data_IF_475788394825
#
_entry.id   IF_475788394825
#
_cell.length_a   1.000
_cell.length_b   1.000
_cell.length_c   1.000
_cell.angle_alpha   90.00
_cell.angle_beta   90.00
_cell.angle_gamma   90.00
#
_symmetry.space_group_name_H-M   'P 1'
#
loop_
_entity.id
_entity.type
_entity.pdbx_description
1 polymer ?
#
# COMPACT_ATOMS: atom_id res chain seq x y z
N UNK A 1 -2.36 -29.45 -9.22
CA UNK A 1 -1.48 -28.26 -9.14
C UNK A 1 -2.34 -27.52 -9.41
N UNK A 2 -2.51 -26.37 -8.09
CA UNK A 2 -3.07 -25.39 -8.14
C UNK A 2 -1.97 -24.34 -9.20
N UNK A 3 -3.18 -23.74 -10.05
CA UNK A 3 -2.81 -22.81 -11.31
C UNK A 3 -2.29 -21.55 -10.19
N UNK A 4 -1.48 -20.18 -11.03
CA UNK A 4 -0.85 -19.25 -10.65
C UNK A 4 -1.89 -18.86 -10.00
N UNK A 5 -1.49 -17.88 -8.80
CA UNK A 5 -2.26 -16.95 -7.61
C UNK A 5 -2.72 -16.42 -8.39
N UNK A 6 -3.76 -16.08 -8.49
CA UNK A 6 -4.48 -14.87 -9.53
C UNK A 6 -4.41 -13.40 -8.27
N UNK A 7 -4.22 -12.40 -8.68
CA UNK A 7 -4.02 -11.01 -7.77
C UNK A 7 -4.61 -10.16 -9.08
N UNK A 8 -5.71 -9.53 -8.73
CA UNK A 8 -6.09 -8.26 -9.51
C UNK A 8 -5.49 -7.02 -8.77
N UNK A 9 -5.32 -6.00 -9.96
CA UNK A 9 -4.97 -4.66 -9.75
C UNK A 9 -5.79 -3.50 -10.11
N UNK A 10 -6.31 -2.86 -9.33
CA UNK A 10 -7.34 -1.61 -10.00
C UNK A 10 -6.89 -0.30 -10.83
N UNK A 11 -7.52 -0.56 -11.30
CA UNK A 11 -7.35 0.95 -12.71
C UNK A 11 -8.60 1.80 -12.69
N UNK A 12 -8.25 2.89 -11.82
CA UNK A 12 -9.11 4.02 -11.91
C UNK A 12 -8.23 5.05 -12.13
N UNK A 13 -7.41 4.91 -13.13
CA UNK A 13 -6.79 6.07 -13.78
C UNK A 13 -6.04 6.66 -12.93
N UNK A 14 -5.12 6.10 -11.72
CA UNK A 14 -4.67 6.80 -11.17
C UNK A 14 -3.39 5.55 -10.86
N UNK A 15 -1.90 5.84 -10.94
CA UNK A 15 -0.54 5.00 -10.66
C UNK A 15 -0.03 4.72 -11.42
N UNK A 16 1.70 3.98 -11.28
CA UNK A 16 2.42 3.54 -12.34
C UNK A 16 1.91 1.83 -12.78
N UNK A 17 0.24 1.98 -12.70
CA UNK A 17 0.03 0.60 -13.23
C UNK A 17 0.71 -0.93 -13.44
N UNK A 18 1.54 -0.45 -14.58
CA UNK A 18 2.41 -1.22 -15.65
C UNK A 18 3.82 -1.71 -14.93
N UNK A 19 4.20 -1.03 -13.95
CA UNK A 19 5.24 -1.61 -13.11
C UNK A 19 5.08 -2.41 -11.82
N UNK A 20 3.86 -2.04 -11.27
CA UNK A 20 2.83 -2.76 -10.68
C UNK A 20 2.55 -4.32 -10.89
N UNK A 21 2.15 -4.26 -12.06
CA UNK A 21 1.23 -5.47 -12.87
C UNK A 21 2.58 -6.51 -13.62
N UNK A 22 3.86 -6.08 -14.14
CA UNK A 22 4.89 -6.39 -14.61
C UNK A 22 5.62 -7.26 -12.97
N UNK A 23 5.75 -6.60 -11.69
CA UNK A 23 6.47 -6.50 -10.63
C UNK A 23 6.02 -7.82 -9.87
N UNK A 24 4.08 -8.24 -9.84
CA UNK A 24 3.27 -9.40 -9.59
C UNK A 24 3.81 -10.40 -10.42
N UNK A 25 3.66 -10.01 -12.13
CA UNK A 25 3.82 -10.93 -13.05
C UNK A 25 5.22 -11.93 -12.87
N UNK A 26 6.36 -10.91 -12.78
CA UNK A 26 7.61 -11.29 -12.44
C UNK A 26 7.90 -12.42 -10.89
N UNK A 27 6.88 -12.11 -9.96
CA UNK A 27 7.00 -13.17 -9.20
C UNK A 27 5.79 -14.30 -9.22
N UNK A 28 5.16 -14.66 -10.34
CA UNK A 28 4.45 -15.51 -10.92
C UNK A 28 3.19 -15.56 -10.91
N UNK A 29 2.76 -14.42 -10.23
CA UNK A 29 1.04 -13.95 -10.56
C UNK A 29 0.62 -13.98 -11.65
N UNK A 30 -0.87 -15.09 -11.81
CA UNK A 30 -1.96 -14.24 -12.83
C UNK A 30 -2.29 -12.54 -12.66
N UNK A 31 -1.73 -11.52 -13.10
CA UNK A 31 -2.55 -10.54 -13.13
C UNK A 31 -3.67 -10.12 -13.50
N UNK A 32 -4.57 -9.77 -13.40
CA UNK A 32 -5.88 -8.86 -13.85
C UNK A 32 -5.94 -7.25 -13.55
N UNK A 33 -5.34 -6.37 -14.65
CA UNK A 33 -5.79 -5.70 -14.17
C UNK A 33 -6.99 -4.78 -14.39
N UNK A 34 -8.03 -4.21 -13.86
CA UNK A 34 -9.17 -4.12 -14.29
C UNK A 34 -9.88 -2.39 -13.89
N UNK A 35 -10.75 -2.02 -14.01
CA UNK A 35 -11.41 -1.29 -14.01
C UNK A 35 -13.47 -1.53 -13.75
N UNK A 36 -13.57 -2.79 -13.59
CA UNK A 36 -14.97 -3.34 -13.40
C UNK A 36 -14.92 -3.59 -11.68
N UNK A 37 -16.06 -2.87 -11.63
CA UNK A 37 -16.23 -3.28 -10.26
C UNK A 37 -16.70 -4.78 -9.71
N UNK A 38 -17.01 -5.50 -10.45
CA UNK A 38 -17.71 -6.83 -10.17
C UNK A 38 -16.69 -8.04 -10.64
N UNK A 39 -15.54 -7.28 -10.78
CA UNK A 39 -14.15 -8.23 -11.57
C UNK A 39 -13.51 -8.05 -10.16
N UNK A 40 -12.96 -6.71 -9.65
CA UNK A 40 -12.58 -6.34 -8.46
C UNK A 40 -13.22 -6.92 -7.26
N UNK A 41 -14.78 -6.38 -7.34
CA UNK A 41 -15.04 -7.44 -6.15
C UNK A 41 -15.49 -8.58 -5.68
N UNK A 42 -14.93 -9.76 -7.22
CA UNK A 42 -14.51 -11.15 -7.13
C UNK A 42 -13.48 -11.95 -6.78
N UNK A 43 -11.88 -10.85 -6.71
CA UNK A 43 -10.87 -10.91 -6.44
C UNK A 43 -10.77 -11.90 -5.27
N UNK A 44 -9.53 -12.81 -5.36
CA UNK A 44 -8.82 -13.25 -4.75
C UNK A 44 -7.85 -12.76 -3.80
N UNK A 45 -7.17 -11.53 -4.25
CA UNK A 45 -6.53 -10.62 -3.72
C UNK A 45 -6.48 -9.10 -4.65
N UNK A 46 -6.42 -8.00 -3.65
CA UNK A 46 -6.98 -6.89 -4.60
C UNK A 46 -5.45 -6.30 -3.98
N UNK A 47 -5.33 -4.98 -5.09
CA UNK A 47 -4.29 -4.26 -4.70
C UNK A 47 -4.84 -2.75 -5.49
N UNK A 48 -4.51 -1.62 -4.58
CA UNK A 48 -4.80 -0.61 -5.04
C UNK A 48 -3.35 0.32 -4.99
N UNK A 49 -3.19 0.46 -6.24
CA UNK A 49 -2.16 1.09 -6.51
C UNK A 49 -2.31 2.58 -6.63
N UNK A 50 -1.23 3.62 -6.01
CA UNK A 50 -2.03 4.85 -6.05
C UNK A 50 -0.93 6.17 -6.23
N UNK A 51 -1.01 6.89 -7.38
CA UNK A 51 0.31 8.23 -7.17
C UNK A 51 -0.52 9.14 -7.98
N UNK A 52 0.44 10.40 -6.66
CA UNK A 52 -0.03 11.49 -7.33
C UNK A 52 -0.67 12.51 -6.03
N UNK A 53 -1.82 12.82 -6.25
CA UNK A 53 -2.66 13.91 -4.86
C UNK A 53 -3.81 13.39 -4.46
N UNK A 54 -3.72 12.68 -3.23
CA UNK A 54 -4.65 12.29 -2.23
C UNK A 54 -6.58 12.57 -3.22
N UNK A 55 -6.88 13.83 -3.06
CA UNK A 55 -8.12 13.95 -3.18
C UNK A 55 -8.52 13.41 -4.52
N UNK A 56 -7.62 13.79 -5.56
CA UNK A 56 -7.77 13.06 -6.69
C UNK A 56 -7.76 11.73 -7.14
N UNK A 57 -7.08 11.07 -6.12
CA UNK A 57 -7.32 9.51 -6.25
C UNK A 57 -8.30 9.22 -5.22
N UNK A 58 -8.43 9.25 -4.32
CA UNK A 58 -9.99 9.27 -3.52
C UNK A 58 -11.53 9.71 -4.29
N UNK A 59 -11.18 10.85 -5.45
CA UNK A 59 -12.32 11.36 -6.09
C UNK A 59 -12.50 10.11 -7.19
N UNK A 60 -11.30 9.64 -8.04
CA UNK A 60 -11.62 8.70 -8.79
C UNK A 60 -11.86 7.58 -8.70
N UNK A 61 -11.28 7.00 -7.62
CA UNK A 61 -11.43 5.40 -7.05
C UNK A 61 -12.90 5.68 -6.25
N UNK A 62 -13.62 6.70 -5.94
CA UNK A 62 -15.47 6.70 -5.57
C UNK A 62 -16.16 6.88 -7.19
N UNK A 63 -15.43 7.45 -8.01
CA UNK A 63 -16.53 8.19 -9.19
C UNK A 63 -16.14 6.68 -9.77
N UNK A 64 -15.16 5.64 -9.79
CA UNK A 64 -15.26 4.75 -10.51
C UNK A 64 -16.02 3.41 -9.92
N UNK A 65 -17.10 3.71 -8.69
CA UNK A 65 -17.61 2.82 -8.09
C UNK A 65 -16.40 1.32 -7.32
N UNK A 66 -15.25 1.14 -7.80
CA UNK A 66 -14.44 0.78 -7.11
C UNK A 66 -13.98 0.71 -5.40
N UNK A 67 -14.67 1.45 -4.67
CA UNK A 67 -14.05 1.91 -3.09
C UNK A 67 -15.11 1.34 -2.74
N UNK A 68 -16.25 0.04 -3.22
CA UNK A 68 -17.04 -0.43 -3.25
C UNK A 68 -17.10 -1.88 -3.07
N UNK A 69 -16.06 -2.15 -4.12
CA UNK A 69 -15.27 -3.60 -4.58
C UNK A 69 -14.20 -3.76 -3.19
N UNK A 70 -13.59 -2.65 -2.65
CA UNK A 70 -12.68 -2.89 -1.68
C UNK A 70 -13.37 -3.34 -0.80
N UNK A 71 -14.01 -2.35 -0.15
CA UNK A 71 -14.39 -2.94 1.40
C UNK A 71 -15.47 -4.17 0.97
N UNK A 72 -15.72 -4.72 0.10
CA UNK A 72 -16.54 -6.05 -0.18
C UNK A 72 -15.45 -7.22 0.16
N UNK A 73 -14.00 -6.90 -0.63
CA UNK A 73 -12.77 -7.82 -0.60
C UNK A 73 -12.29 -7.87 0.87
N UNK A 74 -12.52 -6.71 1.64
CA UNK A 74 -11.91 -6.53 2.84
C UNK A 74 -12.78 -7.07 3.78
N UNK A 75 -14.11 -7.13 3.60
CA UNK A 75 -15.23 -7.57 4.91
C UNK A 75 -15.64 -9.36 3.95
N UNK A 76 -15.28 -9.67 2.80
CA UNK A 76 -14.95 -11.32 2.69
C UNK A 76 -13.48 -11.81 3.50
N UNK A 77 -12.86 -11.32 4.08
CA UNK A 77 -11.39 -11.35 4.45
C UNK A 77 -10.38 -11.67 3.51
N UNK A 78 -10.59 -10.95 2.47
CA UNK A 78 -9.58 -11.50 1.53
C UNK A 78 -8.65 -10.44 1.55
N UNK A 79 -6.89 -10.93 1.17
CA UNK A 79 -6.11 -9.95 1.26
C UNK A 79 -6.39 -8.66 0.38
N UNK A 80 -6.19 -7.59 1.23
CA UNK A 80 -5.78 -6.40 0.47
C UNK A 80 -4.60 -5.13 0.49
N UNK A 81 -3.95 -4.59 -0.69
CA UNK A 81 -2.77 -4.17 -0.28
C UNK A 81 -2.60 -2.98 -1.11
N UNK A 82 -2.63 -1.85 -0.19
CA UNK A 82 -2.50 -0.47 -1.07
C UNK A 82 -0.76 0.19 -0.65
N UNK A 83 -0.78 0.76 -2.24
CA UNK A 83 0.70 0.93 -2.39
C UNK A 83 0.58 2.33 -2.43
N UNK A 84 1.88 3.00 -1.43
CA UNK A 84 1.88 4.38 -1.93
C UNK A 84 0.69 5.53 -1.28
N UNK A 85 0.00 5.95 -2.93
CA UNK A 85 -0.97 6.62 -2.31
C UNK A 85 -2.00 5.83 -2.00
N UNK A 86 -2.52 4.66 -2.10
CA UNK A 86 -3.21 3.12 -2.25
C UNK A 86 -3.07 3.25 -0.52
N UNK A 87 -1.93 2.98 0.17
CA UNK A 87 -1.78 2.90 1.34
C UNK A 87 -2.44 3.99 2.18
N UNK A 88 -2.05 5.51 1.18
CA UNK A 88 -3.05 6.23 1.93
C UNK A 88 -4.29 6.74 1.97
N UNK A 89 -4.83 6.02 0.90
CA UNK A 89 -6.31 6.02 1.23
C UNK A 89 -7.03 4.42 2.20
N UNK A 90 -6.52 4.10 2.52
CA UNK A 90 -6.56 3.13 3.99
C UNK A 90 -7.22 4.05 4.92
N UNK A 91 -7.10 5.23 5.44
CA UNK A 91 -6.66 6.09 6.04
C UNK A 91 -8.59 6.95 5.81
N UNK A 92 -9.05 7.30 6.88
CA UNK A 92 -9.66 8.44 6.65
C UNK A 92 -10.17 9.70 6.17
N UNK A 93 -8.62 10.55 6.05
CA UNK A 93 -8.77 11.25 4.93
C UNK A 93 -7.02 12.22 5.51
N UNK A 94 -7.07 12.79 4.40
CA UNK A 94 -5.62 13.79 4.51
C UNK A 94 -5.21 14.71 4.55
N UNK A 95 -4.68 15.95 4.99
CA UNK A 95 -4.19 17.06 4.70
C UNK A 95 -3.93 17.85 3.74
N UNK A 96 -3.49 17.22 2.63
CA UNK A 96 -3.16 17.42 1.08
C UNK A 96 -4.81 18.00 0.47
N UNK A 97 -6.06 17.14 1.03
CA UNK A 97 -7.32 17.50 0.56
C UNK A 97 -8.28 16.84 1.91
N UNK A 98 -8.17 18.30 2.47
CA UNK A 98 -9.20 18.04 3.89
C UNK A 98 -10.89 17.89 3.65
N UNK A 99 -10.84 17.90 2.24
CA UNK A 99 -13.00 17.61 2.09
C UNK A 99 -12.81 16.62 1.11
N UNK A 100 -11.69 15.69 0.75
CA UNK A 100 -11.37 14.01 0.40
C UNK A 100 -11.38 13.28 1.92
N UNK A 101 -12.55 12.16 1.48
CA UNK A 101 -12.21 11.25 2.53
C UNK A 101 -11.77 9.85 1.59
N UNK A 102 -10.84 8.91 2.38
CA UNK A 102 -9.99 7.70 2.01
C UNK A 102 -11.29 6.74 2.30
N UNK A 103 -10.59 5.60 2.03
CA UNK A 103 -11.39 4.42 2.38
C UNK A 103 -12.08 3.91 4.22
N UNK A 104 -11.68 4.32 5.09
CA UNK A 104 -11.68 4.06 6.42
C UNK A 104 -11.63 3.14 7.04
N UNK A 105 -10.47 2.38 6.34
CA UNK A 105 -10.50 1.06 6.63
C UNK A 105 -8.76 0.99 7.96
N UNK A 106 -8.53 1.91 8.26
CA UNK A 106 -7.72 2.25 9.52
C UNK A 106 -7.46 4.18 9.43
N UNK A 107 -7.91 3.99 11.19
CA UNK A 107 -8.10 5.36 12.28
C UNK A 107 -7.09 5.89 12.16
N UNK A 108 -7.62 7.72 11.51
CA UNK A 108 -7.07 9.06 11.78
C UNK A 108 -6.49 9.41 10.01
N UNK A 109 -5.78 10.03 10.09
CA UNK A 109 -5.46 11.32 8.82
C UNK A 109 -4.32 10.86 8.39
N UNK A 110 -4.06 10.91 7.22
CA UNK A 110 -2.57 11.17 6.37
C UNK A 110 -1.96 12.94 6.60
N UNK A 111 -0.66 12.91 6.93
CA UNK A 111 0.13 14.44 7.34
C UNK A 111 1.03 14.77 6.36
N UNK A 112 1.12 15.93 6.41
CA UNK A 112 2.11 16.90 5.43
C UNK A 112 3.41 16.27 6.55
N UNK A 113 4.92 16.03 6.27
CA UNK A 113 5.74 15.35 6.39
C UNK A 113 6.29 16.24 7.20
N UNK A 114 6.43 17.17 8.33
CA UNK A 114 7.11 18.37 9.03
C UNK A 114 8.63 18.31 8.90
N UNK A 115 9.34 18.81 8.08
CA UNK A 115 10.90 18.74 7.78
C UNK A 115 11.40 20.05 7.20
N UNK A 116 12.69 19.92 7.51
CA UNK A 116 13.74 20.98 7.02
C UNK A 116 14.19 20.93 5.37
N UNK A 117 13.76 19.21 5.50
CA UNK A 117 14.52 18.54 3.78
C UNK A 117 13.88 18.98 2.66
N UNK A 118 13.96 18.80 1.41
CA UNK A 118 13.12 18.93 0.83
C UNK A 118 11.87 17.76 0.16
N UNK A 119 10.86 18.41 0.01
CA UNK A 119 9.96 17.92 -0.30
C UNK A 119 9.37 17.53 -1.69
N UNK A 120 9.06 16.61 -2.90
CA UNK A 120 8.87 15.25 -2.15
C UNK A 120 10.33 14.36 -0.89
N UNK A 121 9.77 13.73 -0.32
CA UNK A 121 10.56 12.71 -0.14
C UNK A 121 11.23 11.52 -0.90
N UNK A 122 12.02 11.77 -2.04
CA UNK A 122 12.71 10.91 -2.99
C UNK A 122 13.56 10.49 -2.90
N UNK A 123 13.57 8.51 -2.81
CA UNK A 123 15.23 8.13 -2.64
C UNK A 123 14.91 7.08 -1.81
N UNK A 124 16.50 6.41 -1.77
CA UNK A 124 15.92 5.06 -0.56
C UNK A 124 15.89 5.02 0.63
N UNK A 125 15.75 4.84 1.31
CA UNK A 125 15.26 5.46 3.07
C UNK A 125 15.24 3.94 3.76
N UNK A 126 16.04 4.03 5.38
CA UNK A 126 15.56 2.77 5.91
C UNK A 126 14.63 2.62 6.84
N UNK A 127 14.13 1.33 6.38
CA UNK A 127 12.50 1.21 7.00
C UNK A 127 13.17 0.14 8.83
N UNK A 128 12.84 0.56 9.62
CA UNK A 128 12.51 -0.31 10.83
C UNK A 128 11.53 -0.81 11.53
N UNK A 129 11.73 -2.31 11.16
CA UNK A 129 10.38 -3.33 11.63
C UNK A 129 10.11 -3.28 12.81
N UNK A 130 8.60 -3.20 13.36
CA UNK A 130 8.01 -3.39 14.49
C UNK A 130 8.44 -5.07 14.99
N UNK A 131 8.26 -5.44 16.50
CA UNK A 131 8.18 -6.55 16.41
C UNK A 131 7.00 -7.51 15.71
N UNK A 132 5.75 -6.70 15.82
CA UNK A 132 4.80 -7.57 15.07
C UNK A 132 4.80 -7.55 13.58
N UNK A 133 5.64 -6.21 13.05
CA UNK A 133 6.19 -7.09 11.43
C UNK A 133 7.26 -7.74 11.48
N UNK A 134 7.98 -7.89 12.12
CA UNK A 134 8.56 -9.33 12.30
C UNK A 134 8.06 -10.65 12.36
N UNK A 135 6.35 -10.81 12.58
CA UNK A 135 5.65 -11.74 12.78
C UNK A 135 4.97 -11.71 11.80
N UNK A 136 4.52 -10.72 10.79
CA UNK A 136 3.39 -10.36 9.66
C UNK A 136 4.02 -11.22 8.97
N UNK A 137 3.07 -11.89 7.65
CA UNK A 137 3.43 -13.06 6.75
C UNK A 137 3.95 -12.58 5.79
N UNK A 138 3.49 -10.75 5.40
CA UNK A 138 3.52 -10.11 4.27
C UNK A 138 5.23 -9.88 4.21
N UNK A 139 5.80 -9.87 5.61
CA UNK A 139 7.19 -9.32 5.50
C UNK A 139 8.28 -10.73 6.02
N UNK A 140 7.46 -11.99 5.64
CA UNK A 140 8.60 -12.91 6.11
C UNK A 140 9.41 -13.03 5.12
N UNK A 141 10.38 -13.41 5.36
CA UNK A 141 11.93 -13.46 5.39
C UNK A 141 12.82 -11.57 4.80
N UNK A 142 11.98 -11.21 4.82
CA UNK A 142 12.23 -9.25 4.49
C UNK A 142 12.78 -8.63 6.31
N UNK A 143 12.03 -8.83 7.01
CA UNK A 143 11.98 -8.06 8.26
C UNK A 143 12.77 -8.83 9.08
N UNK A 144 13.81 -8.65 9.67
CA UNK A 144 14.80 -8.59 10.38
C UNK A 144 15.48 -7.26 11.35
N UNK A 145 15.96 -7.64 12.16
CA UNK A 145 16.47 -6.58 13.47
C UNK A 145 17.62 -5.52 12.21
N UNK A 146 17.74 -5.83 11.86
CA UNK A 146 18.93 -4.77 10.60
C UNK A 146 17.69 -4.18 9.58
N UNK A 147 17.44 -2.43 9.59
CA UNK A 147 16.82 -1.49 8.72
C UNK A 147 16.98 -2.34 7.17
N UNK A 148 15.94 -2.56 6.53
CA UNK A 148 15.82 -2.63 4.87
C UNK A 148 15.93 -0.89 3.99
N UNK A 149 16.09 -0.90 3.25
CA UNK A 149 16.23 0.17 2.68
C UNK A 149 15.05 -0.21 1.38
N UNK A 150 13.65 1.19 0.64
CA UNK A 150 13.24 0.91 0.08
C UNK A 150 12.84 2.19 -0.27
N UNK A 151 12.73 2.30 -1.91
CA UNK A 151 12.48 3.90 -2.41
C UNK A 151 10.97 4.45 -2.41
N UNK A 152 11.41 5.55 -1.48
CA UNK A 152 9.71 6.77 -1.22
C UNK A 152 10.00 7.30 -2.04
N UNK A 153 9.04 7.91 -2.59
CA UNK A 153 8.65 9.04 -3.29
C UNK A 153 7.05 9.57 -2.63
N UNK A 154 7.26 10.77 -1.83
CA UNK A 154 5.81 11.06 -1.08
C UNK A 154 6.50 12.56 -0.21
N UNK A 155 5.15 13.08 0.38
CA UNK A 155 5.41 14.36 0.99
C UNK A 155 4.14 14.22 2.17
N UNK A 156 3.85 13.62 2.23
CA UNK A 156 2.40 12.99 3.08
C UNK A 156 2.46 11.96 3.85
N UNK A 157 2.44 11.41 4.91
CA UNK A 157 2.67 10.01 5.69
C UNK A 157 1.94 10.28 6.80
N UNK A 158 1.62 8.82 7.25
CA UNK A 158 1.14 8.36 8.40
C UNK A 158 1.90 9.18 9.58
N UNK A 159 1.99 10.22 10.17
CA UNK A 159 3.22 10.39 11.48
C UNK A 159 2.39 9.63 12.49
N UNK A 160 3.50 9.95 13.58
CA UNK A 160 3.42 9.67 15.03
C UNK A 160 2.63 8.15 14.69
N UNK A 161 3.48 7.08 14.26
CA UNK A 161 2.48 5.74 13.98
C UNK A 161 2.64 4.78 15.68
N UNK A 162 1.98 4.85 16.11
CA UNK A 162 1.59 4.73 17.52
C UNK A 162 0.23 3.29 17.32
N UNK A 163 0.55 2.25 17.45
CA UNK A 163 -0.79 1.34 17.19
C UNK A 163 -0.30 -0.12 16.68
N UNK A 164 -1.18 -0.78 16.79
CA UNK A 164 -1.55 -2.29 16.23
C UNK A 164 -1.06 -3.16 14.99
N UNK A 165 -1.50 -1.50 14.56
CA UNK A 165 -1.42 -1.56 12.67
C UNK A 165 -0.26 -1.46 12.27
N UNK A 166 0.79 -0.80 13.06
CA UNK A 166 2.66 0.19 12.55
C UNK A 166 3.22 -1.98 12.57
N UNK A 167 3.58 -1.85 11.27
CA UNK A 167 4.30 -3.22 11.21
C UNK A 167 6.24 -2.42 10.38
N UNK A 168 6.36 -1.60 9.85
CA UNK A 168 7.45 -1.13 10.03
C UNK A 168 7.48 0.78 9.80
N UNK A 169 8.76 1.62 10.13
CA UNK A 169 8.68 2.45 10.28
C UNK A 169 9.81 3.13 9.44
N UNK A 170 9.73 4.31 9.03
CA UNK A 170 11.24 5.26 8.68
C UNK A 170 11.14 6.66 9.23
N UNK A 171 11.97 7.36 9.13
CA UNK A 171 12.33 8.66 9.55
C UNK A 171 12.49 9.16 8.37
N UNK A 172 12.30 10.94 8.36
CA UNK A 172 12.44 11.79 7.35
C UNK A 172 12.62 13.07 8.12
N UNK A 173 13.32 13.66 9.04
CA UNK A 173 13.25 14.34 10.29
C UNK A 173 11.75 13.88 11.25
N UNK A 174 11.07 13.31 10.01
CA UNK A 174 10.20 12.75 11.66
C UNK A 174 9.82 11.23 10.78
N UNK A 175 9.16 10.60 11.89
CA UNK A 175 8.90 9.54 12.24
C UNK A 175 7.87 8.91 11.41
N UNK A 176 7.20 7.91 10.43
CA UNK A 176 5.98 7.67 9.80
C UNK A 176 6.24 6.16 9.25
N UNK A 177 4.48 6.06 9.62
CA UNK A 177 4.62 4.38 8.91
C UNK A 177 5.02 4.56 7.77
N UNK A 178 5.67 3.23 7.41
CA UNK A 178 6.01 2.90 5.97
C UNK A 178 5.68 1.68 5.70
N UNK A 179 5.15 0.60 6.95
CA UNK A 179 4.16 -0.34 6.03
C UNK A 179 3.48 -0.89 7.33
N UNK A 180 2.33 -0.99 6.91
CA UNK A 180 1.23 -0.83 7.99
C UNK A 180 0.22 -2.25 7.55
N UNK A 181 -0.53 -3.11 8.63
CA UNK A 181 -1.11 -4.31 8.06
C UNK A 181 -1.91 -4.37 9.72
N UNK A 182 -3.44 -4.47 9.16
CA UNK A 182 -4.40 -4.76 9.93
C UNK A 182 -5.34 -5.99 9.56
N UNK A 183 -5.35 -7.10 9.85
CA UNK A 183 -6.75 -8.01 10.22
C UNK A 183 -6.10 -8.41 8.35
N UNK A 184 -6.66 -8.47 7.34
CA UNK A 184 -6.39 -9.16 5.61
C UNK A 184 -5.81 -7.34 4.92
N UNK A 185 -5.80 -6.35 5.48
CA UNK A 185 -5.34 -5.43 4.99
C UNK A 185 -4.00 -4.67 5.58
N UNK A 186 -2.86 -4.64 4.27
CA UNK A 186 -1.89 -4.34 3.96
C UNK A 186 -1.54 -2.68 3.44
N UNK A 187 -0.90 -1.79 3.58
CA UNK A 187 -0.52 -0.86 3.19
C UNK A 187 0.97 -0.65 3.18
N UNK A 188 1.66 -0.19 2.23
CA UNK A 188 3.26 -0.11 1.74
C UNK A 188 3.32 1.32 1.15
N UNK A 189 3.51 2.65 1.89
CA UNK A 189 4.13 3.60 1.38
C UNK A 189 5.08 4.18 0.52
N UNK A 190 6.42 3.26 0.16
CA UNK A 190 7.55 3.30 -0.34
C UNK A 190 6.76 2.03 -2.17
N UNK A 191 7.59 2.33 -2.83
CA UNK A 191 7.31 1.62 -3.65
C UNK A 191 8.12 0.41 -4.26
N UNK A 192 7.37 -1.06 -3.75
CA UNK A 192 7.81 -2.03 -3.60
C UNK A 192 8.38 -2.38 -4.66
N UNK A 193 7.60 -2.41 -5.86
CA UNK A 193 8.18 -2.74 -7.42
C UNK A 193 9.48 -1.99 -7.68
N UNK A 194 9.64 -1.11 -7.36
CA UNK A 194 11.07 0.00 -7.55
C UNK A 194 12.36 -0.07 -6.01
N UNK A 195 11.54 -1.13 -5.41
CA UNK A 195 12.49 -1.87 -4.19
C UNK A 195 13.61 -3.00 -4.36
N UNK A 196 14.04 -3.25 -5.54
CA UNK A 196 14.45 -4.38 -5.80
C UNK A 196 14.26 -6.05 -5.15
N UNK A 197 15.07 -6.45 -4.58
CA UNK A 197 14.63 -8.02 -4.65
C UNK A 197 13.60 -7.82 -2.87
N UNK A 198 14.23 -7.08 -2.30
CA UNK A 198 13.25 -6.88 -0.57
C UNK A 198 11.77 -6.63 -1.31
N UNK A 199 11.51 -5.49 -1.91
CA UNK A 199 10.16 -5.13 -2.68
C UNK A 199 9.44 -6.19 -3.48
N UNK A 200 10.51 -6.92 -4.06
CA UNK A 200 9.52 -8.31 -4.30
C UNK A 200 9.77 -9.03 -4.01
N UNK A 201 10.07 -9.34 -2.84
CA UNK A 201 9.62 -10.92 -1.65
C UNK A 201 8.88 -9.94 -1.27
N UNK A 202 8.40 -9.05 -0.76
CA UNK A 202 7.37 -8.15 -0.46
C UNK A 202 5.84 -8.56 -0.86
N UNK A 203 6.39 -8.64 -2.44
CA UNK A 203 5.18 -8.82 -3.39
C UNK A 203 4.90 -10.25 -3.60
N UNK A 204 5.57 -11.28 -3.65
CA UNK A 204 6.00 -12.65 -3.47
C UNK A 204 5.41 -13.25 -2.64
N UNK A 205 5.21 -12.51 -1.22
CA UNK A 205 4.75 -12.74 -0.12
C UNK A 205 2.88 -12.64 0.34
N UNK A 206 2.96 -11.22 -0.55
CA UNK A 206 1.45 -10.80 -0.73
C UNK A 206 0.55 -11.95 -1.87
N UNK A 207 1.24 -12.30 -2.80
CA UNK A 207 0.62 -13.59 -3.46
C UNK A 207 0.37 -15.16 -2.86
N UNK A 208 1.10 -15.42 -1.80
CA UNK A 208 0.74 -16.54 -0.95
C UNK A 208 0.28 -16.40 0.00
N UNK A 209 -0.77 -14.90 0.43
CA UNK A 209 -1.95 -14.63 0.99
C UNK A 209 -3.26 -15.30 1.05
#
# INVERSE_FOLDING_TARGET
MSGPASVVVLDYGAGNLRSVVKAFEHEGADVVLTSDPAIAAAADRLVLPGQGHFGQCAGRLEASGLSDSVHAVVEAGRPFLGICVGMQLLYEGSEEAPDAVGLGLLPGTIRRIPTTLHLPHVGWNAVRFTRRGMEDPLLDGVARDEPRYFYHVHSYAKLDPSGDELLGECSYDADFASIVGHDNVWGIQFHPEKSQEDGLAILRNFIRL
#
